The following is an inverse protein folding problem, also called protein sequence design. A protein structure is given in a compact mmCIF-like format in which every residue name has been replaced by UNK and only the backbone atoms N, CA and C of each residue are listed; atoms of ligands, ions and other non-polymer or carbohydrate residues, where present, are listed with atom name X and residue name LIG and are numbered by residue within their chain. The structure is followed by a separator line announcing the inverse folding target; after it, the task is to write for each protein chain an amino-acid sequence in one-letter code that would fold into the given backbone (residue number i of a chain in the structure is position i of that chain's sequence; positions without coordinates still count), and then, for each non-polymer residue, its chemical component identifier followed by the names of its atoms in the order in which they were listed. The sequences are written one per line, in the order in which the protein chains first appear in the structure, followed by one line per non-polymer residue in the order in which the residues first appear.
data_IF_907379571642
#
_entry.id   IF_907379571642
#
_cell.length_a   1.000
_cell.length_b   1.000
_cell.length_c   1.000
_cell.angle_alpha   90.00
_cell.angle_beta   90.00
_cell.angle_gamma   90.00
#
_symmetry.space_group_name_H-M   'P 1'
#
loop_
_entity.id
_entity.type
_entity.pdbx_description
1 polymer ?
#
# COMPACT_ATOMS: atom_id res chain seq x y z
N UNK A 1 -20.27 21.27 1.25
CA UNK A 1 -21.19 20.13 0.31
C UNK A 1 -20.21 20.24 -0.90
N UNK A 2 -19.61 18.31 -0.71
CA UNK A 2 -18.80 18.10 -1.52
C UNK A 2 -19.64 17.74 -3.32
N UNK A 3 -19.16 17.38 -4.54
CA UNK A 3 -19.45 17.73 -5.69
C UNK A 3 -20.89 16.53 -5.26
N UNK A 4 -21.78 16.71 -6.19
CA UNK A 4 -22.82 15.36 -6.23
C UNK A 4 -22.05 14.12 -7.08
N UNK A 5 -22.47 13.28 -6.90
CA UNK A 5 -21.85 11.41 -7.37
C UNK A 5 -21.82 11.48 -8.87
N UNK A 6 -22.24 12.41 -9.60
CA UNK A 6 -22.26 12.64 -11.09
C UNK A 6 -21.22 13.52 -11.31
N UNK A 7 -21.06 14.39 -10.84
CA UNK A 7 -19.43 15.78 -10.75
C UNK A 7 -18.42 14.95 -9.79
N UNK A 8 -18.42 14.26 -9.09
CA UNK A 8 -17.52 13.27 -9.29
C UNK A 8 -16.70 12.18 -9.62
N UNK A 9 -17.47 11.58 -10.19
CA UNK A 9 -16.94 10.75 -11.49
C UNK A 9 -16.61 11.10 -12.62
N UNK A 10 -17.22 12.20 -12.99
CA UNK A 10 -16.37 12.89 -14.39
C UNK A 10 -15.55 13.72 -13.94
N UNK A 11 -15.08 14.26 -12.93
CA UNK A 11 -13.67 14.82 -12.25
C UNK A 11 -13.08 14.25 -11.97
N UNK A 12 -12.83 12.50 -11.45
CA UNK A 12 -12.30 11.63 -11.62
C UNK A 12 -11.91 11.15 -12.34
N UNK A 13 -12.85 10.43 -13.77
CA UNK A 13 -12.28 10.05 -14.81
C UNK A 13 -11.53 11.36 -15.64
N UNK A 14 -12.18 12.52 -15.61
CA UNK A 14 -10.80 13.43 -16.08
C UNK A 14 -9.39 13.89 -15.46
N UNK A 15 -9.16 13.30 -14.38
CA UNK A 15 -8.01 13.45 -13.43
C UNK A 15 -6.95 12.16 -13.70
N UNK A 16 -8.13 11.06 -14.17
CA UNK A 16 -7.18 9.81 -14.35
C UNK A 16 -6.84 9.35 -15.95
N UNK A 17 -7.90 9.68 -16.68
CA UNK A 17 -8.02 9.78 -18.20
C UNK A 17 -6.69 10.64 -18.91
N UNK A 18 -7.12 11.79 -18.06
CA UNK A 18 -6.53 12.83 -19.11
C UNK A 18 -5.41 13.61 -18.01
N UNK A 19 -5.33 13.73 -16.68
CA UNK A 19 -4.21 14.08 -15.91
C UNK A 19 -3.37 13.06 -15.87
N UNK A 20 -3.43 11.95 -15.93
CA UNK A 20 -2.68 11.16 -15.42
C UNK A 20 -2.49 10.42 -14.13
N UNK A 21 -3.42 10.90 -13.35
CA UNK A 21 -3.26 11.08 -11.94
C UNK A 21 -2.66 10.06 -11.19
N UNK A 22 -2.77 8.94 -11.35
CA UNK A 22 -2.32 7.76 -11.00
C UNK A 22 -0.75 7.56 -11.32
N UNK A 23 -0.26 8.58 -11.81
CA UNK A 23 1.46 8.21 -12.92
C UNK A 23 1.74 9.01 -12.08
N UNK A 24 1.03 10.37 -11.53
CA UNK A 24 2.18 11.68 -11.15
C UNK A 24 2.16 11.55 -9.75
N UNK A 25 1.07 11.38 -8.99
CA UNK A 25 1.11 11.63 -7.60
C UNK A 25 2.65 11.21 -6.62
N UNK A 26 2.27 12.23 -5.64
CA UNK A 26 3.51 11.74 -4.99
C UNK A 26 3.84 10.70 -4.30
N UNK A 27 5.17 10.45 -3.44
CA UNK A 27 5.12 9.28 -2.96
C UNK A 27 4.73 9.98 -1.45
N UNK A 28 3.77 8.89 -0.75
CA UNK A 28 3.79 9.37 1.32
C UNK A 28 5.35 9.66 1.72
N UNK A 29 5.54 10.73 2.43
CA UNK A 29 7.12 10.31 3.01
C UNK A 29 7.13 9.38 3.82
N UNK A 30 8.68 8.39 3.46
CA UNK A 30 9.41 6.90 4.57
C UNK A 30 8.09 6.11 3.67
N UNK A 31 7.35 5.91 2.99
CA UNK A 31 6.58 4.69 2.81
C UNK A 31 7.67 3.63 1.68
N UNK A 32 8.38 4.29 0.98
CA UNK A 32 9.61 3.55 0.00
C UNK A 32 10.59 2.90 1.14
N UNK A 33 10.94 3.54 1.63
CA UNK A 33 11.57 3.13 2.35
C UNK A 33 11.63 1.84 3.62
N UNK A 34 10.57 2.36 4.45
CA UNK A 34 9.41 1.30 4.96
C UNK A 34 9.39 -0.29 4.24
N UNK A 35 8.64 0.31 3.43
CA UNK A 35 8.38 -1.12 2.41
C UNK A 35 9.43 -1.68 2.26
N UNK A 36 10.54 -0.96 1.73
CA UNK A 36 11.79 -2.30 1.88
C UNK A 36 12.60 -2.69 2.82
N UNK A 37 12.12 -1.82 3.71
CA UNK A 37 13.42 -2.76 5.02
C UNK A 37 12.57 -3.69 5.52
N UNK A 38 10.63 -3.71 5.49
CA UNK A 38 9.92 -4.48 6.02
C UNK A 38 9.70 -5.76 5.00
N UNK A 39 9.91 -5.78 3.27
CA UNK A 39 10.37 -6.65 2.14
C UNK A 39 11.86 -7.40 2.93
N UNK A 40 12.71 -6.84 3.08
CA UNK A 40 14.28 -7.51 3.42
C UNK A 40 14.08 -8.38 4.96
N UNK A 41 13.15 -8.13 5.63
CA UNK A 41 12.64 -8.83 6.94
C UNK A 41 12.07 -10.11 6.21
N UNK A 42 11.84 -10.21 5.32
CA UNK A 42 10.76 -11.35 4.26
C UNK A 42 9.82 -11.41 4.82
N UNK A 43 8.85 -10.12 4.78
CA UNK A 43 7.56 -9.47 4.75
C UNK A 43 6.83 -9.75 3.18
N UNK A 44 6.20 -10.38 3.28
CA UNK A 44 5.30 -10.36 1.79
C UNK A 44 4.04 -9.12 1.42
N UNK A 45 4.57 -8.17 0.96
CA UNK A 45 4.36 -7.02 0.50
C UNK A 45 2.94 -7.27 -0.89
N UNK A 46 1.71 -6.85 -0.74
CA UNK A 46 0.82 -6.94 -1.91
C UNK A 46 0.08 -5.43 -1.46
N UNK A 47 0.13 -4.91 -3.14
CA UNK A 47 -0.45 -3.93 -3.00
C UNK A 47 -2.06 -4.13 -3.61
N UNK A 48 -2.84 -3.88 -3.06
CA UNK A 48 -4.69 -4.04 -3.00
C UNK A 48 -5.18 -2.42 -3.15
N UNK A 49 -5.70 -2.38 -4.41
CA UNK A 49 -6.14 -1.14 -4.84
C UNK A 49 -7.15 -1.27 -5.59
N UNK A 50 -8.60 -0.09 -5.22
CA UNK A 50 -9.93 -0.18 -6.45
C UNK A 50 -8.75 0.63 -7.44
N UNK A 51 -8.82 0.35 -8.92
CA UNK A 51 -8.45 1.32 -10.34
C UNK A 51 -9.40 0.86 -11.09
N UNK A 52 -10.60 -0.20 -11.05
CA UNK A 52 -11.27 -0.58 -12.15
C UNK A 52 -12.16 -0.33 -12.21
N UNK A 53 -12.82 1.14 -12.24
CA UNK A 53 -13.93 1.34 -11.80
C UNK A 53 -14.74 2.26 -12.45
N UNK A 54 -14.28 2.65 -13.42
CA UNK A 54 -14.35 4.03 -14.75
C UNK A 54 -14.19 2.70 -16.16
N UNK A 55 -15.44 2.81 -16.64
CA UNK A 55 -15.21 2.15 -17.98
C UNK A 55 -14.38 2.70 -19.29
N UNK A 56 -13.43 2.00 -20.11
CA UNK A 56 -12.89 2.15 -20.93
C UNK A 56 -11.53 2.75 -20.56
N UNK A 57 -11.40 2.92 -19.11
CA UNK A 57 -10.27 3.38 -18.44
C UNK A 57 -8.93 3.03 -17.83
N UNK A 58 -9.01 1.37 -17.92
CA UNK A 58 -9.23 0.37 -17.32
C UNK A 58 -7.65 0.31 -17.51
N UNK A 59 -7.29 0.32 -18.90
CA UNK A 59 -5.81 0.41 -19.61
C UNK A 59 -4.87 1.59 -18.87
N UNK A 60 -5.62 2.54 -18.80
CA UNK A 60 -4.53 3.66 -18.25
C UNK A 60 -4.75 3.89 -16.69
N UNK A 61 -5.39 3.32 -15.70
CA UNK A 61 -5.22 3.49 -14.36
C UNK A 61 -4.60 1.93 -14.18
N UNK A 62 -4.39 1.05 -14.75
CA UNK A 62 -3.98 -0.42 -14.39
C UNK A 62 -2.35 0.11 -14.66
N UNK A 63 -2.03 0.65 -15.72
CA UNK A 63 -0.70 0.90 -16.46
C UNK A 63 -0.13 1.74 -15.77
N UNK A 64 -0.74 3.10 -15.74
CA UNK A 64 -0.18 4.47 -14.43
C UNK A 64 0.29 3.90 -13.22
N UNK A 65 -0.52 2.92 -12.59
CA UNK A 65 -0.51 2.25 -10.76
C UNK A 65 0.64 2.24 -11.20
N UNK A 66 1.34 0.95 -12.11
CA UNK A 66 2.02 0.09 -12.64
C UNK A 66 3.51 0.80 -12.25
N UNK A 67 3.35 1.96 -13.56
CA UNK A 67 4.66 2.64 -13.89
C UNK A 67 4.84 3.59 -12.78
N UNK A 68 3.72 4.40 -12.02
CA UNK A 68 4.20 4.99 -10.87
C UNK A 68 4.87 3.78 -9.95
N UNK A 69 4.35 2.59 -9.59
CA UNK A 69 5.42 1.92 -8.58
C UNK A 69 6.39 1.32 -8.78
N UNK A 70 6.76 1.37 -9.91
CA UNK A 70 8.46 1.17 -10.57
C UNK A 70 9.42 2.35 -10.15
N UNK A 71 8.60 3.68 -10.71
CA UNK A 71 9.12 4.83 -10.10
C UNK A 71 9.04 5.35 -8.96
N UNK A 72 8.31 4.93 -8.43
CA UNK A 72 8.34 5.20 -6.53
C UNK A 72 9.21 4.68 -5.63
N UNK A 73 9.75 3.11 -6.65
CA UNK A 73 10.41 2.27 -6.15
C UNK A 73 9.98 1.68 -4.86
N UNK A 74 8.70 0.99 -4.95
CA UNK A 74 8.04 0.61 -4.05
C UNK A 74 7.82 -0.89 -4.16
N UNK A 75 8.76 -1.92 -3.22
CA UNK A 75 8.24 -3.49 -3.50
C UNK A 75 6.99 -3.82 -2.59
N UNK A 76 6.78 -4.58 -4.21
CA UNK A 76 5.77 -5.34 -3.79
C UNK A 76 5.89 -7.02 -4.42
N UNK A 77 5.19 -7.84 -4.27
CA UNK A 77 5.35 -8.76 -4.78
C UNK A 77 3.50 -9.49 -5.42
N UNK A 78 2.68 -8.57 -5.21
CA UNK A 78 1.39 -9.03 -5.71
C UNK A 78 0.88 -7.61 -6.49
N UNK A 79 0.49 -6.97 -7.28
CA UNK A 79 -0.40 -6.26 -7.33
C UNK A 79 -1.96 -6.63 -7.76
N UNK A 80 -2.90 -6.24 -7.12
CA UNK A 80 -4.26 -6.59 -7.15
C UNK A 80 -5.24 -5.40 -7.40
N UNK A 81 -5.91 -5.36 -8.64
CA UNK A 81 -6.72 -4.51 -8.58
C UNK A 81 -8.40 -4.64 -8.19
N UNK A 82 -9.07 -5.13 -7.10
CA UNK A 82 -10.34 -5.41 -6.45
C UNK A 82 -11.10 -4.46 -5.78
N UNK A 83 -12.33 -4.18 -6.02
CA UNK A 83 -12.88 -3.37 -4.79
C UNK A 83 -13.26 -4.06 -3.33
N UNK A 84 -13.65 -5.22 -3.35
CA UNK A 84 -13.75 -6.02 -2.30
C UNK A 84 -12.49 -6.13 -1.63
N UNK A 85 -11.85 -5.33 -1.18
CA UNK A 85 -10.53 -5.88 -0.50
C UNK A 85 -10.43 -6.88 0.56
N UNK A 86 -11.18 -6.82 1.20
CA UNK A 86 -11.37 -8.19 2.35
C UNK A 86 -11.40 -9.43 2.11
N UNK A 87 -11.53 -9.39 0.59
CA UNK A 87 -12.20 -10.88 0.19
C UNK A 87 -10.53 -11.71 -0.04
N UNK A 88 -9.70 -10.83 0.16
CA UNK A 88 -8.29 -10.97 -0.71
C UNK A 88 -7.23 -11.33 0.83
N UNK A 89 -7.02 -12.49 0.92
CA UNK A 89 -6.48 -12.87 2.55
C UNK A 89 -4.90 -12.35 2.81
N UNK A 90 -4.99 -11.68 4.45
CA UNK A 90 -3.39 -10.89 4.51
C UNK A 90 -3.73 -11.12 5.85
N UNK A 91 -2.18 -10.83 6.56
CA UNK A 91 -2.20 -11.19 7.98
C UNK A 91 -2.73 -9.57 8.73
N UNK A 92 -1.89 -8.62 8.14
CA UNK A 92 -2.45 -7.38 8.12
C UNK A 92 -2.54 -6.28 6.88
N UNK A 93 -3.65 -5.54 7.21
CA UNK A 93 -3.96 -4.81 6.42
C UNK A 93 -3.36 -3.45 6.58
N UNK A 94 -3.46 -1.92 5.69
CA UNK A 94 -3.32 -0.75 6.14
C UNK A 94 -3.58 -0.39 4.71
N UNK A 95 -4.82 0.75 5.61
CA UNK A 95 -5.63 1.08 4.50
C UNK A 95 -5.84 2.53 5.52
N UNK A 96 -6.05 3.04 4.70
CA UNK A 96 -7.16 4.97 5.26
C UNK A 96 -8.23 5.07 4.63
N UNK A 97 -9.11 4.56 3.72
CA UNK A 97 -10.50 4.56 3.58
C UNK A 97 -11.40 3.88 4.52
N UNK A 98 -12.52 4.60 5.10
CA UNK A 98 -13.02 4.30 6.18
C UNK A 98 -14.05 2.73 5.77
N UNK A 99 -14.65 3.05 4.32
CA UNK A 99 -15.50 1.99 4.04
C UNK A 99 -14.48 0.68 4.29
N UNK A 100 -13.08 0.57 3.87
CA UNK A 100 -12.43 -0.40 3.41
C UNK A 100 -12.22 -1.20 5.25
N UNK A 101 -12.03 0.38 6.04
CA UNK A 101 -11.31 -0.26 7.55
C UNK A 101 -12.50 -1.02 8.35
N UNK A 102 -13.49 -0.19 7.70
CA UNK A 102 -14.86 -0.95 8.55
C UNK A 102 -14.80 -2.21 7.87
N UNK A 103 -15.10 -2.74 6.69
CA UNK A 103 -15.32 -3.97 6.09
C UNK A 103 -14.44 -4.78 6.66
N UNK A 104 -12.63 -4.56 6.94
CA UNK A 104 -11.93 -5.07 7.56
C UNK A 104 -12.01 -5.79 9.02
N UNK A 105 -12.79 -4.44 9.64
CA UNK A 105 -12.90 -4.76 11.32
C UNK A 105 -14.40 -5.44 11.21
N UNK A 106 -14.96 -5.82 10.61
CA UNK A 106 -16.08 -6.35 10.26
C UNK A 106 -15.96 -8.03 10.24
N UNK A 107 -15.14 -8.22 9.26
CA UNK A 107 -14.47 -9.36 8.88
C UNK A 107 -13.71 -10.08 9.83
N UNK A 108 -13.33 -9.25 11.26
CA UNK A 108 -12.15 -9.21 12.21
C UNK A 108 -10.66 -9.85 11.44
N UNK A 109 -10.37 -8.84 10.65
CA UNK A 109 -9.50 -8.81 10.19
C UNK A 109 -8.16 -7.74 10.80
N UNK A 110 -6.52 -7.75 11.22
CA UNK A 110 -6.52 -7.00 11.63
C UNK A 110 -5.79 -5.93 11.01
N UNK A 111 -6.05 -4.52 10.95
CA UNK A 111 -5.96 -3.65 10.36
C UNK A 111 -4.97 -2.23 11.22
N UNK A 112 -4.27 -1.85 10.42
CA UNK A 112 -3.67 -0.28 10.89
C UNK A 112 -3.89 0.33 10.32
N UNK A 113 -4.92 1.51 10.79
CA UNK A 113 -5.54 2.58 10.02
C UNK A 113 -4.18 3.70 9.98
N UNK A 114 -4.39 4.05 8.47
CA UNK A 114 -3.08 5.26 8.25
C UNK A 114 -3.75 6.49 8.26
N UNK A 115 -3.95 7.48 9.65
CA UNK A 115 -3.99 8.40 9.74
C UNK A 115 -4.94 9.49 8.63
N UNK A 116 -5.85 9.80 8.79
CA UNK A 116 -6.76 10.80 7.50
C UNK A 116 -7.16 11.71 8.55
N UNK A 117 -7.81 13.27 8.47
CA UNK A 117 -8.92 13.83 8.87
C UNK A 117 -10.46 13.29 8.45
N UNK A 118 -10.25 12.42 7.67
CA UNK A 118 -11.92 12.03 7.35
C UNK A 118 -12.02 10.58 7.80
N UNK A 119 -11.27 9.61 8.34
CA UNK A 119 -11.06 8.63 8.95
C UNK A 119 -10.44 8.91 10.85
N UNK A 120 -10.66 9.69 11.30
CA UNK A 120 -10.08 10.13 12.71
C UNK A 120 -11.62 9.06 13.62
N UNK A 121 -13.06 9.36 13.21
CA UNK A 121 -13.98 9.14 13.72
C UNK A 121 -13.88 7.21 14.16
N UNK A 122 -13.24 6.82 13.35
CA UNK A 122 -12.57 5.05 13.64
C UNK A 122 -12.07 4.83 14.56
N UNK A 123 -12.45 3.84 15.71
CA UNK A 123 -11.48 3.48 16.34
C UNK A 123 -10.29 2.07 16.01
N UNK A 124 -9.59 1.83 16.45
CA UNK A 124 -8.33 0.79 15.85
C UNK A 124 -6.84 1.42 16.38
N UNK A 125 -6.23 0.47 15.43
CA UNK A 125 -4.54 0.66 16.09
C UNK A 125 -4.28 1.81 14.73
N UNK A 126 -3.75 2.83 14.83
CA UNK A 126 -3.54 4.20 14.29
C UNK A 126 -2.10 4.62 14.01
N UNK A 127 -1.81 4.54 12.88
CA UNK A 127 -0.32 5.05 12.44
C UNK A 127 -0.76 6.39 11.59
N UNK A 128 0.43 7.31 11.97
CA UNK A 128 0.45 8.75 11.51
C UNK A 128 1.54 8.83 10.70
N UNK A 129 2.79 8.06 11.01
CA UNK A 129 3.73 8.23 9.65
C UNK A 129 3.68 6.87 9.13
N UNK A 130 4.76 6.04 8.34
CA UNK A 130 5.43 5.15 7.98
C UNK A 130 6.00 4.12 8.68
N UNK A 131 6.89 5.18 9.82
CA UNK A 131 7.32 4.27 10.97
C UNK A 131 6.55 3.62 11.79
N UNK A 132 5.17 4.37 12.07
CA UNK A 132 4.47 3.89 12.82
C UNK A 132 4.30 2.63 12.66
N UNK A 133 4.15 2.62 11.14
CA UNK A 133 3.26 1.50 10.47
C UNK A 133 4.54 0.41 10.66
N UNK A 134 5.99 0.52 10.22
CA UNK A 134 6.97 0.03 10.13
C UNK A 134 6.87 -1.03 11.72
N UNK A 135 6.79 0.04 13.13
CA UNK A 135 6.71 -0.52 14.18
C UNK A 135 5.40 -1.49 14.43
N UNK A 136 4.72 -1.23 14.15
CA UNK A 136 3.00 -2.15 14.32
C UNK A 136 3.23 -3.27 13.94
N UNK A 137 3.88 -3.12 12.33
CA UNK A 137 3.98 -4.43 11.59
C UNK A 137 5.12 -5.38 11.92
N UNK A 138 5.93 -4.91 12.52
CA UNK A 138 7.29 -5.75 13.40
C UNK A 138 6.16 -7.00 14.54
N UNK A 139 5.73 -5.81 15.27
CA UNK A 139 5.10 -5.75 16.54
C UNK A 139 3.83 -7.13 16.19
N UNK A 140 3.42 -6.61 14.71
CA UNK A 140 2.13 -8.13 14.46
C UNK A 140 3.04 -9.37 14.22
N UNK A 141 4.05 -9.71 13.69
CA UNK A 141 5.21 -10.01 13.08
C UNK A 141 5.78 -11.17 14.34
N UNK A 142 5.94 -10.34 14.98
CA UNK A 142 6.61 -10.75 16.75
C UNK A 142 6.07 -11.42 17.15
N UNK A 143 4.50 -11.30 17.63
CA UNK A 143 3.27 -11.68 17.88
C UNK A 143 3.08 -12.70 17.26
N UNK A 144 2.79 -13.05 15.84
CA UNK A 144 2.72 -14.10 14.75
C UNK A 144 3.63 -15.25 14.73
N UNK A 145 5.05 -14.95 15.06
CA UNK A 145 6.11 -15.77 15.42
C UNK A 145 6.60 -16.32 16.84
N UNK A 146 5.90 -15.35 17.77
CA UNK A 146 5.85 -15.73 19.16
C UNK A 146 5.15 -16.87 19.53
N UNK A 147 4.49 -17.11 18.57
CA UNK A 147 3.29 -17.93 18.37
C UNK A 147 3.82 -19.50 17.99
N UNK A 148 5.38 -19.22 17.28
CA UNK A 148 5.78 -20.42 16.23
C UNK A 148 7.32 -20.03 15.99
N UNK A 149 8.12 -20.31 16.86
CA UNK A 149 9.21 -20.65 17.33
C UNK A 149 9.85 -19.67 15.93
N UNK A 150 10.66 -18.71 16.21
CA UNK A 150 11.32 -17.98 14.91
C UNK A 150 13.01 -18.26 14.20
N UNK A 151 12.86 -19.25 13.54
CA UNK A 151 14.22 -19.16 12.63
C UNK A 151 13.48 -18.76 11.73
N UNK A 152 14.03 -17.34 11.09
CA UNK A 152 13.94 -16.42 9.60
C UNK A 152 15.32 -16.71 9.10
N UNK A 153 15.85 -17.27 7.58
CA UNK A 153 16.80 -17.62 6.95
C UNK A 153 16.67 -15.98 6.24
N UNK A 154 18.25 -15.47 6.45
CA UNK A 154 18.14 -14.48 5.16
C UNK A 154 18.67 -13.04 5.75
N UNK A 155 19.54 -13.21 7.18
CA UNK A 155 19.81 -11.53 7.44
C UNK A 155 21.19 -10.80 7.34
N UNK A 156 21.42 -11.29 5.91
CA UNK A 156 23.13 -11.16 5.64
C UNK A 156 23.15 -10.34 3.98
N UNK A 157 22.09 -10.01 3.13
CA UNK A 157 22.35 -9.67 2.05
C UNK A 157 21.46 -8.09 1.55
N UNK A 158 21.41 -7.16 2.61
CA UNK A 158 20.51 -6.18 2.34
C UNK A 158 21.69 -4.94 2.24
N UNK A 159 22.95 -4.96 2.63
CA UNK A 159 23.78 -3.86 2.46
C UNK A 159 24.01 -3.90 0.87
N UNK A 160 24.27 -5.35 -0.24
CA UNK A 160 24.80 -5.17 -1.38
C UNK A 160 23.82 -4.66 -2.29
N UNK A 161 22.61 -4.83 -2.13
CA UNK A 161 21.95 -4.25 -3.34
C UNK A 161 21.62 -2.63 -3.57
N UNK A 162 21.82 -1.69 -2.54
CA UNK A 162 22.07 -0.51 -2.85
C UNK A 162 23.11 0.12 -3.74
N UNK A 163 24.17 -0.54 -3.79
CA UNK A 163 25.28 -0.23 -4.14
C UNK A 163 25.32 -0.70 -5.67
N UNK A 164 24.86 -1.97 -6.50
CA UNK A 164 25.00 -2.44 -6.70
C UNK A 164 24.21 -1.92 -8.13
N UNK A 165 22.88 -1.30 -8.02
CA UNK A 165 22.77 0.00 -8.91
C UNK A 165 23.28 1.31 -8.99
N UNK A 166 24.04 1.87 -8.33
CA UNK A 166 25.06 3.08 -8.83
C UNK A 166 26.19 2.48 -9.70
N UNK A 167 26.70 1.37 -9.76
CA UNK A 167 27.83 0.94 -10.85
C UNK A 167 27.25 0.36 -12.31
N UNK A 168 25.84 0.58 -12.92
CA UNK A 168 25.57 0.21 -14.38
C UNK A 168 24.99 1.30 -15.17
N UNK A 169 25.33 2.75 -14.20
CA UNK A 169 25.08 4.33 -15.13
C UNK A 169 25.96 4.73 -16.38
N UNK A 170 27.17 4.03 -16.31
CA UNK A 170 28.59 4.18 -16.68
C UNK A 170 29.09 2.79 -17.78
N UNK A 171 28.22 2.51 -18.97
CA UNK A 171 28.80 1.97 -20.05
C UNK A 171 28.22 2.34 -21.28
#
# INVERSE_FOLDING_TARGET
MGPPVSDFEKLHEKAVVEHRMFRDMPVIPGASEVLWRLSDQGIWIRIISHRLYVNWGHAIAAGDTADWLDRANIPYRDLCFIGAKSALNADLYIDDGPHNIEAFQNDNKKVIIFDQPYNRHLSGLRAHTWEDVERYVVDAVTEKLGVAEPQLPGLHDATNRIEHRKGQDYE
#
